data_IF_249251984822
#
_entry.id   IF_249251984822
#
_cell.length_a   1.000
_cell.length_b   1.000
_cell.length_c   1.000
_cell.angle_alpha   90.00
_cell.angle_beta   90.00
_cell.angle_gamma   90.00
#
_symmetry.space_group_name_H-M   'P 1'
#
loop_
_entity.id
_entity.type
_entity.pdbx_description
1 polymer ?
#
# COMPACT_ATOMS: atom_id res chain seq x y z
N UNK A 1 -6.87 -8.81 10.19
CA UNK A 1 -6.68 -9.05 9.11
C UNK A 1 -6.34 -10.42 8.77
N UNK A 2 -7.34 -10.67 7.60
CA UNK A 2 -7.75 -12.18 7.70
C UNK A 2 -6.25 -12.45 6.81
N UNK A 3 -6.05 -13.95 7.56
CA UNK A 3 -4.79 -14.15 6.22
C UNK A 3 -4.96 -14.26 4.78
N UNK A 4 -3.68 -14.43 4.33
CA UNK A 4 -4.04 -13.97 2.52
C UNK A 4 -5.07 -15.38 2.12
N UNK A 5 -5.68 -15.29 1.49
CA UNK A 5 -6.02 -16.57 0.46
C UNK A 5 -4.67 -17.20 0.61
N UNK A 6 -4.77 -18.69 0.40
CA UNK A 6 -3.89 -20.10 0.63
C UNK A 6 -3.38 -19.64 -0.85
N UNK A 7 -4.09 -19.53 -2.07
CA UNK A 7 -3.96 -19.63 -3.48
C UNK A 7 -3.19 -18.38 -4.03
N UNK A 8 -3.97 -16.73 -3.61
CA UNK A 8 -2.74 -15.78 -3.41
C UNK A 8 -1.71 -15.86 -2.86
N UNK A 9 -1.50 -16.30 -1.68
CA UNK A 9 0.16 -16.83 -1.46
C UNK A 9 1.12 -17.94 -1.91
N UNK A 10 0.39 -18.77 -2.77
CA UNK A 10 0.90 -19.82 -3.32
C UNK A 10 1.40 -19.13 -4.50
N UNK A 11 0.60 -17.77 -5.53
CA UNK A 11 1.14 -17.29 -7.02
C UNK A 11 1.80 -16.62 -6.27
N UNK A 12 2.07 -15.68 -5.61
CA UNK A 12 2.75 -14.97 -4.87
C UNK A 12 3.95 -15.18 -4.55
N UNK A 13 4.54 -16.32 -4.12
CA UNK A 13 5.75 -17.11 -3.85
C UNK A 13 5.90 -17.82 -5.03
N UNK A 14 5.35 -17.67 -5.99
CA UNK A 14 5.98 -18.89 -7.44
C UNK A 14 6.20 -17.37 -8.72
N UNK A 15 6.14 -16.19 -8.30
CA UNK A 15 6.85 -15.27 -9.04
C UNK A 15 8.27 -15.67 -9.15
N UNK A 16 9.03 -15.25 -10.48
CA UNK A 16 10.02 -14.72 -10.02
C UNK A 16 10.57 -13.60 -9.41
N UNK A 17 12.11 -13.06 -9.30
CA UNK A 17 12.35 -12.07 -8.42
C UNK A 17 11.34 -10.72 -9.22
N UNK A 18 12.30 -10.59 -10.66
CA UNK A 18 11.59 -9.50 -11.57
C UNK A 18 10.09 -9.04 -11.46
N UNK A 19 9.47 -9.89 -11.29
CA UNK A 19 7.96 -10.11 -11.36
C UNK A 19 7.12 -9.86 -10.54
N UNK A 20 8.44 -10.70 -9.10
CA UNK A 20 7.45 -10.10 -7.53
C UNK A 20 7.83 -8.59 -7.49
N UNK A 21 9.42 -7.81 -8.06
CA UNK A 21 9.48 -6.46 -7.76
C UNK A 21 8.24 -5.67 -8.08
N UNK A 22 8.16 -6.08 -9.72
CA UNK A 22 7.13 -5.09 -10.58
C UNK A 22 5.59 -5.23 -9.57
N UNK A 23 4.87 -6.65 -9.25
CA UNK A 23 3.83 -6.65 -8.28
C UNK A 23 4.19 -5.81 -7.07
N UNK A 24 5.20 -6.00 -6.51
CA UNK A 24 5.46 -5.02 -5.45
C UNK A 24 5.40 -3.61 -5.74
N UNK A 25 5.91 -2.91 -6.72
CA UNK A 25 5.99 -1.68 -7.08
C UNK A 25 4.46 -0.97 -7.55
N UNK A 26 3.48 -1.82 -8.23
CA UNK A 26 1.94 -2.05 -8.61
C UNK A 26 1.40 -1.71 -7.14
N UNK A 27 1.78 -2.89 -6.64
CA UNK A 27 0.46 -3.14 -4.70
C UNK A 27 1.17 -1.22 -4.06
N UNK A 28 2.50 -1.21 -4.48
CA UNK A 28 2.99 0.41 -3.27
C UNK A 28 2.25 1.08 -4.04
N UNK A 29 2.46 1.89 -5.21
CA UNK A 29 1.33 2.89 -5.64
C UNK A 29 -0.02 2.83 -5.65
N UNK A 30 -0.83 1.49 -5.70
CA UNK A 30 -2.00 1.72 -5.24
C UNK A 30 -2.48 1.84 -3.84
N UNK A 31 -1.05 1.61 -2.99
CA UNK A 31 -1.49 1.64 -1.64
C UNK A 31 -1.24 3.25 -1.97
N UNK A 32 -0.76 3.61 -1.81
CA UNK A 32 -0.41 5.08 -1.61
C UNK A 32 -1.75 5.78 -2.34
N UNK A 33 -2.05 5.84 -3.41
CA UNK A 33 -3.68 6.36 -3.99
C UNK A 33 -5.05 5.90 -3.16
N UNK A 34 -4.85 4.53 -2.61
CA UNK A 34 -5.85 4.52 -1.55
C UNK A 34 -5.98 5.50 -0.39
N UNK A 35 -4.94 4.92 -0.18
CA UNK A 35 -4.40 6.02 1.29
C UNK A 35 -4.53 7.57 1.20
N UNK A 36 -4.04 8.17 0.25
CA UNK A 36 -4.46 9.95 0.03
C UNK A 36 -5.90 9.92 0.15
N UNK A 37 -6.71 9.20 -0.89
CA UNK A 37 -7.69 9.08 -1.11
C UNK A 37 -8.77 9.27 0.11
N UNK A 38 -8.26 8.54 1.23
CA UNK A 38 -8.93 7.93 3.00
C UNK A 38 -8.60 9.27 3.59
N UNK A 39 -6.87 9.89 3.47
CA UNK A 39 -6.47 10.97 4.00
C UNK A 39 -7.42 12.24 4.27
N UNK A 40 -7.51 12.45 2.64
CA UNK A 40 -8.21 13.71 2.35
C UNK A 40 -9.82 13.38 2.21
N UNK A 41 -10.77 12.17 2.32
CA UNK A 41 -12.02 12.15 2.95
C UNK A 41 -11.82 12.53 4.39
N UNK A 42 -10.96 12.02 5.28
CA UNK A 42 -10.94 12.13 6.73
C UNK A 42 -10.49 13.86 7.28
N UNK A 43 -9.35 14.34 6.63
CA UNK A 43 -8.79 15.69 6.60
C UNK A 43 -9.21 16.24 5.68
N UNK A 44 -10.62 16.91 4.95
CA UNK A 44 -10.34 18.17 3.50
C UNK A 44 -9.58 19.22 3.53
N UNK A 45 -8.86 19.80 4.87
CA UNK A 45 -8.52 20.75 5.43
C UNK A 45 -6.69 21.02 4.86
N UNK A 46 -6.64 19.78 5.22
CA UNK A 46 -4.84 19.29 5.19
C UNK A 46 -4.41 19.80 4.02
N UNK A 47 -3.28 20.69 3.95
CA UNK A 47 -2.25 20.82 3.05
C UNK A 47 -1.75 19.54 2.69
N UNK A 48 -1.27 19.44 1.26
CA UNK A 48 -0.43 18.40 0.67
C UNK A 48 0.30 17.58 1.22
N UNK A 49 0.95 18.56 1.74
CA UNK A 49 2.59 18.44 2.53
C UNK A 49 2.13 17.32 3.52
N UNK A 50 1.27 17.84 4.35
CA UNK A 50 0.87 17.30 6.01
C UNK A 50 -0.23 15.44 5.51
N UNK A 51 -0.70 15.32 4.63
CA UNK A 51 -1.27 14.35 3.62
C UNK A 51 -0.30 13.19 3.26
N UNK A 52 0.98 14.00 1.98
CA UNK A 52 1.79 13.27 1.80
C UNK A 52 2.78 12.31 3.31
N UNK A 53 3.38 13.13 4.50
CA UNK A 53 3.81 12.96 5.50
C UNK A 53 2.97 11.51 6.45
N UNK A 54 1.61 11.84 6.30
CA UNK A 54 1.09 10.84 7.09
C UNK A 54 0.60 9.59 6.26
N UNK A 55 0.21 9.75 5.05
CA UNK A 55 0.88 8.36 3.86
C UNK A 55 1.90 7.78 4.29
N UNK A 56 3.07 8.65 4.00
CA UNK A 56 4.33 7.98 4.39
C UNK A 56 4.42 7.48 5.84
N UNK A 57 4.17 7.79 7.11
CA UNK A 57 3.88 7.60 8.05
C UNK A 57 3.04 6.50 8.05
N UNK A 58 1.95 5.92 7.33
CA UNK A 58 1.01 5.07 7.54
C UNK A 58 1.64 3.30 7.00
N UNK A 59 2.63 3.63 5.69
CA UNK A 59 3.21 2.82 5.14
C UNK A 59 4.48 2.59 5.77
N UNK A 60 4.89 2.82 6.57
CA UNK A 60 6.03 2.63 7.03
C UNK A 60 5.96 2.19 8.55
N UNK A 61 4.92 2.18 9.10
CA UNK A 61 4.40 1.57 10.28
C UNK A 61 3.02 0.20 9.86
N UNK A 62 2.98 0.17 8.44
CA UNK A 62 2.01 -0.93 7.74
C UNK A 62 3.02 -2.10 8.53
N UNK A 63 2.67 -3.04 9.70
CA UNK A 63 3.02 -4.29 9.94
C UNK A 63 2.48 -5.35 8.82
N UNK A 64 3.75 -6.16 8.47
CA UNK A 64 2.68 -7.45 7.86
C UNK A 64 1.90 -8.28 8.39
#
# INVERSE_FOLDING_TARGET
MDAPDPVHARILRSLSPDARWATWQSLHRTARHLLRAAVLAAHPDWEDERIEREISRRILHARP
#
